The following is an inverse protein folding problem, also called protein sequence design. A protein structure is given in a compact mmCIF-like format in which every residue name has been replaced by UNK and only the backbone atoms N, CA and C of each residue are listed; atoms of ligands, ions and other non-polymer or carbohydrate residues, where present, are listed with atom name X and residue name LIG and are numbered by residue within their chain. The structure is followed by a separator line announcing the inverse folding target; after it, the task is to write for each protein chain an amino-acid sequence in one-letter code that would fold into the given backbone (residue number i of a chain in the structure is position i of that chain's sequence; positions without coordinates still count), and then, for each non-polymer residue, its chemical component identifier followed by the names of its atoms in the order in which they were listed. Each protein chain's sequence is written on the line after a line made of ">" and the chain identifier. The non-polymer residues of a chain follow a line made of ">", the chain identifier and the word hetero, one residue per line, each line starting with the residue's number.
data_IF_464260784794
#
_entry.id   IF_464260784794
#
_cell.length_a   1.000
_cell.length_b   1.000
_cell.length_c   1.000
_cell.angle_alpha   90.00
_cell.angle_beta   90.00
_cell.angle_gamma   90.00
#
_symmetry.space_group_name_H-M   'P 1'
#
loop_
_entity.id
_entity.type
_entity.pdbx_description
1 polymer ?
#
# COMPACT_ATOMS: atom_id res chain seq x y z
N UNK A 1 -45.60 22.57 -50.97
CA UNK A 1 -46.36 21.88 -50.35
C UNK A 1 -45.11 20.47 -50.18
N UNK A 2 -44.84 20.07 -48.58
CA UNK A 2 -44.55 18.87 -48.65
C UNK A 2 -44.36 19.04 -46.90
N UNK A 3 -45.35 18.56 -46.14
CA UNK A 3 -45.30 18.82 -44.90
C UNK A 3 -44.52 17.91 -43.82
N UNK A 4 -44.24 18.80 -42.86
CA UNK A 4 -43.47 18.44 -41.33
C UNK A 4 -44.33 17.63 -41.02
N UNK A 5 -44.52 16.38 -40.70
CA UNK A 5 -45.33 15.94 -39.35
C UNK A 5 -44.15 15.58 -38.03
N UNK A 6 -44.83 15.86 -37.15
CA UNK A 6 -44.36 16.00 -35.70
C UNK A 6 -44.93 14.69 -35.04
N UNK A 7 -44.05 14.25 -34.30
CA UNK A 7 -44.20 13.34 -33.31
C UNK A 7 -43.23 13.78 -32.10
N UNK A 8 -44.39 13.55 -31.11
CA UNK A 8 -44.52 14.27 -29.76
C UNK A 8 -43.94 12.35 -28.93
N UNK A 9 -43.19 12.34 -28.33
CA UNK A 9 -43.27 11.70 -27.44
C UNK A 9 -42.49 11.96 -26.17
N UNK A 10 -43.27 11.76 -24.86
CA UNK A 10 -43.46 12.13 -23.82
C UNK A 10 -42.02 11.51 -22.89
N UNK A 11 -41.76 12.43 -21.87
CA UNK A 11 -40.62 12.26 -20.99
C UNK A 11 -41.26 11.25 -19.74
N UNK A 12 -40.22 10.36 -19.40
CA UNK A 12 -40.00 9.65 -17.92
C UNK A 12 -38.53 9.74 -17.10
N UNK A 13 -39.59 10.88 -15.85
CA UNK A 13 -38.62 11.31 -14.73
C UNK A 13 -37.60 10.15 -14.45
N UNK A 14 -36.79 11.45 -14.16
CA UNK A 14 -35.33 11.43 -12.89
C UNK A 14 -35.97 10.47 -12.11
N UNK A 15 -34.52 9.33 -12.42
CA UNK A 15 -33.88 8.52 -11.82
C UNK A 15 -32.67 8.95 -10.38
N UNK A 16 -33.35 9.15 -8.87
CA UNK A 16 -32.27 9.52 -7.97
C UNK A 16 -31.17 8.13 -7.98
N UNK A 17 -29.98 8.53 -7.73
CA UNK A 17 -29.12 7.40 -7.54
C UNK A 17 -29.09 7.04 -5.84
N UNK A 18 -29.03 5.65 -5.98
CA UNK A 18 -29.82 4.41 -5.04
C UNK A 18 -28.29 4.46 -4.03
N UNK A 19 -28.77 4.99 -2.83
CA UNK A 19 -28.29 5.28 -1.38
C UNK A 19 -27.98 4.02 -0.74
N UNK A 20 -26.73 3.62 -0.66
CA UNK A 20 -26.33 2.89 0.84
C UNK A 20 -26.70 1.70 1.64
N UNK A 21 -28.66 1.03 1.13
CA UNK A 21 -28.93 0.23 1.64
C UNK A 21 -28.04 -0.83 1.40
N UNK A 22 -27.33 -0.94 0.81
CA UNK A 22 -26.16 -2.79 0.67
C UNK A 22 -25.24 -3.22 1.40
N UNK A 23 -24.53 -1.77 1.94
CA UNK A 23 -23.55 -2.43 3.21
C UNK A 23 -24.54 -2.78 4.46
N UNK A 24 -25.27 -2.04 4.85
CA UNK A 24 -25.84 -1.69 6.20
C UNK A 24 -26.78 -3.21 6.10
N UNK A 25 -27.48 -3.83 5.18
CA UNK A 25 -28.22 -4.53 5.33
C UNK A 25 -26.93 -6.54 5.59
N UNK A 26 -25.70 -6.27 4.81
CA UNK A 26 -24.44 -6.76 5.22
C UNK A 26 -23.86 -6.91 6.68
N UNK A 27 -23.31 -5.67 7.19
CA UNK A 27 -23.55 -5.62 8.66
C UNK A 27 -24.58 -5.60 9.70
N UNK A 28 -25.86 -5.69 9.41
CA UNK A 28 -26.90 -6.00 10.22
C UNK A 28 -27.09 -7.32 10.49
N UNK A 29 -26.31 -7.92 9.18
CA UNK A 29 -26.91 -9.74 8.75
C UNK A 29 -25.86 -10.77 9.74
N UNK A 30 -24.42 -9.86 9.98
CA UNK A 30 -23.70 -10.41 10.84
C UNK A 30 -23.36 -9.91 12.06
N UNK A 31 -23.93 -9.36 12.70
CA UNK A 31 -24.39 -8.88 14.10
C UNK A 31 -25.15 -9.15 14.55
N UNK A 32 -26.33 -9.85 13.70
CA UNK A 32 -27.86 -10.89 14.46
C UNK A 32 -27.34 -12.34 14.20
N UNK A 33 -26.57 -12.60 13.46
CA UNK A 33 -25.74 -14.06 13.58
C UNK A 33 -25.32 -14.44 15.08
N UNK A 34 -24.56 -13.79 15.73
CA UNK A 34 -23.64 -13.83 17.34
C UNK A 34 -24.43 -13.43 18.21
N UNK A 35 -25.38 -13.09 18.44
CA UNK A 35 -26.22 -12.46 19.50
C UNK A 35 -27.60 -13.40 19.89
N UNK A 36 -27.98 -13.99 19.23
CA UNK A 36 -29.23 -14.52 19.39
C UNK A 36 -29.78 -15.78 19.92
N UNK A 37 -28.56 -17.35 19.77
CA UNK A 37 -28.73 -18.31 20.36
C UNK A 37 -27.30 -18.60 21.02
N UNK A 38 -27.42 -19.04 22.39
CA UNK A 38 -25.84 -19.55 23.20
C UNK A 38 -25.85 -20.15 22.69
N UNK A 39 -25.60 -21.39 21.78
CA UNK A 39 -25.05 -22.34 20.61
C UNK A 39 -23.87 -21.35 19.93
N UNK A 40 -24.68 -20.61 18.96
CA UNK A 40 -24.13 -19.56 18.43
C UNK A 40 -22.70 -18.63 19.13
N UNK A 41 -23.27 -18.44 20.14
CA UNK A 41 -21.98 -17.73 21.01
C UNK A 41 -20.85 -18.20 21.30
N UNK A 42 -20.65 -19.31 21.35
CA UNK A 42 -19.61 -20.25 21.60
C UNK A 42 -18.80 -20.59 20.11
N UNK A 43 -19.97 -20.77 19.11
CA UNK A 43 -19.04 -20.55 17.97
C UNK A 43 -18.04 -19.27 17.29
N UNK A 44 -19.52 -18.27 17.76
CA UNK A 44 -18.88 -16.70 17.45
C UNK A 44 -17.51 -16.26 18.61
N UNK A 45 -17.40 -17.00 19.52
CA UNK A 45 -16.29 -16.53 20.31
C UNK A 45 -15.13 -17.87 19.62
N UNK A 46 -15.23 -18.78 19.57
CA UNK A 46 -13.77 -19.34 18.65
C UNK A 46 -13.81 -18.86 17.56
N UNK A 47 -14.53 -18.67 16.36
CA UNK A 47 -14.14 -17.69 15.23
C UNK A 47 -13.72 -16.19 15.70
N UNK A 48 -14.05 -15.50 16.37
CA UNK A 48 -13.49 -14.38 16.67
C UNK A 48 -12.36 -14.78 17.49
N UNK A 49 -11.73 -15.94 18.26
CA UNK A 49 -10.61 -16.30 18.69
C UNK A 49 -9.46 -16.06 17.65
N UNK A 50 -10.25 -17.31 16.66
CA UNK A 50 -9.15 -17.51 15.23
C UNK A 50 -9.16 -16.17 14.33
N UNK A 51 -9.97 -15.62 14.19
CA UNK A 51 -9.41 -13.96 13.48
C UNK A 51 -8.38 -13.15 14.19
N UNK A 52 -8.68 -13.17 15.25
CA UNK A 52 -7.51 -12.40 16.22
C UNK A 52 -6.45 -12.81 16.13
N UNK A 53 -6.70 -14.39 16.40
CA UNK A 53 -4.93 -14.90 15.94
C UNK A 53 -4.28 -14.86 15.02
N UNK A 54 -5.09 -15.10 13.60
CA UNK A 54 -4.89 -14.78 12.32
C UNK A 54 -3.82 -13.34 12.07
N UNK A 55 -4.82 -12.01 12.93
CA UNK A 55 -4.54 -10.85 12.41
C UNK A 55 -3.16 -10.33 13.65
N UNK A 56 -3.06 -11.03 14.67
CA UNK A 56 -1.63 -10.84 15.82
C UNK A 56 -0.73 -11.83 14.64
N UNK A 57 -0.88 -12.76 13.50
CA UNK A 57 0.05 -13.41 13.30
C UNK A 57 0.54 -12.73 12.14
N UNK A 58 -0.17 -12.23 11.54
CA UNK A 58 -0.51 -11.35 10.56
C UNK A 58 0.51 -10.42 10.35
N UNK A 59 -0.12 -9.41 11.20
CA UNK A 59 0.85 -7.97 12.24
C UNK A 59 2.12 -8.72 12.73
N UNK A 60 2.54 -9.74 13.11
CA UNK A 60 3.30 -10.22 13.55
C UNK A 60 4.89 -10.53 12.08
N UNK A 61 3.93 -10.92 11.44
CA UNK A 61 4.96 -11.22 10.13
C UNK A 61 5.05 -9.77 9.35
N UNK A 62 3.77 -8.59 9.70
CA UNK A 62 4.34 -7.39 8.96
C UNK A 62 4.90 -7.05 9.61
N UNK A 63 5.90 -7.24 10.81
CA UNK A 63 7.09 -6.95 11.15
C UNK A 63 6.38 -5.44 12.30
N UNK A 64 5.07 -5.81 12.71
CA UNK A 64 4.90 -4.71 13.64
C UNK A 64 5.86 -4.53 15.20
N UNK A 65 6.41 -5.45 15.92
CA UNK A 65 7.54 -5.27 16.00
C UNK A 65 8.54 -4.96 15.82
N UNK A 66 8.87 -5.33 14.80
CA UNK A 66 9.93 -4.98 14.32
C UNK A 66 10.78 -3.67 14.39
N UNK A 67 11.83 -3.38 14.81
CA UNK A 67 12.67 -1.68 14.97
C UNK A 67 13.03 -1.61 14.01
N UNK A 68 12.95 -0.13 13.75
CA UNK A 68 13.27 0.42 12.09
C UNK A 68 14.61 1.10 12.70
N UNK A 69 15.59 0.50 11.51
CA UNK A 69 16.97 0.88 11.74
C UNK A 69 17.15 2.07 10.42
N UNK A 70 17.53 3.31 10.78
CA UNK A 70 17.46 4.29 9.45
C UNK A 70 19.28 4.20 9.48
N UNK A 71 19.61 4.25 7.59
CA UNK A 71 20.95 4.39 7.88
C UNK A 71 20.87 5.36 6.60
N UNK A 72 22.26 6.07 6.28
CA UNK A 72 22.13 6.67 5.10
C UNK A 72 22.23 5.88 4.03
N UNK A 73 22.16 6.10 2.64
CA UNK A 73 21.88 5.21 1.63
C UNK A 73 21.88 6.38 0.35
N UNK A 74 22.12 5.90 -1.16
CA UNK A 74 21.61 6.79 -2.20
C UNK A 74 20.48 6.28 -2.62
N UNK A 75 19.46 6.80 -3.02
CA UNK A 75 18.36 6.97 -4.13
C UNK A 75 18.60 7.07 -5.46
N UNK A 76 18.74 5.61 -5.70
CA UNK A 76 18.80 5.30 -7.33
C UNK A 76 18.74 6.68 -8.41
N UNK A 77 17.43 7.25 -8.44
CA UNK A 77 16.81 8.36 -9.04
C UNK A 77 16.94 7.67 -10.68
N UNK A 78 16.58 8.27 -11.66
CA UNK A 78 16.09 8.07 -12.98
C UNK A 78 14.82 8.28 -13.56
N UNK A 79 14.41 7.99 -15.25
CA UNK A 79 13.44 8.21 -15.57
C UNK A 79 12.68 7.51 -14.85
N UNK A 80 11.46 7.71 -14.90
CA UNK A 80 10.42 7.35 -14.08
C UNK A 80 8.93 7.46 -14.71
N UNK A 81 8.25 6.38 -15.04
CA UNK A 81 7.10 5.99 -15.89
C UNK A 81 5.92 5.56 -15.10
N UNK A 82 5.10 6.21 -14.46
CA UNK A 82 4.13 6.27 -13.15
C UNK A 82 2.39 6.81 -13.46
N UNK A 83 1.62 6.99 -12.73
CA UNK A 83 0.35 7.13 -12.15
C UNK A 83 0.02 7.80 -10.89
N UNK A 84 -0.46 8.93 -11.66
CA UNK A 84 -0.90 9.58 -10.33
C UNK A 84 -2.03 9.60 -9.80
N UNK A 85 -2.00 9.35 -8.13
CA UNK A 85 -2.99 9.57 -7.42
C UNK A 85 -3.52 10.05 -6.19
N UNK A 86 -4.88 10.48 -6.17
CA UNK A 86 -5.47 10.56 -4.98
C UNK A 86 -6.70 9.85 -4.18
N UNK A 87 -4.96 9.50 -2.95
CA UNK A 87 -6.04 8.05 -2.30
C UNK A 87 -4.74 8.20 -0.91
N UNK A 88 -5.60 6.86 0.31
CA UNK A 88 -4.59 7.09 1.03
C UNK A 88 -3.74 6.28 0.65
N UNK A 89 -2.30 6.57 1.30
CA UNK A 89 -0.96 5.63 0.99
C UNK A 89 -1.40 4.45 1.15
N UNK A 90 -2.58 3.44 1.97
CA UNK A 90 -2.08 2.27 1.99
C UNK A 90 -2.98 1.68 0.30
N UNK A 91 -3.71 2.22 -0.17
CA UNK A 91 -3.92 2.22 -2.04
C UNK A 91 -2.84 2.06 -2.93
N UNK A 92 -1.63 2.75 -2.38
CA UNK A 92 -0.36 2.63 -3.10
C UNK A 92 0.55 1.18 -3.75
N UNK A 93 -0.32 0.49 -2.67
CA UNK A 93 0.63 -1.37 -3.29
C UNK A 93 -0.56 -1.71 -4.32
N UNK A 94 -1.87 -1.37 -4.08
CA UNK A 94 -2.58 -1.52 -4.91
C UNK A 94 -2.80 -1.20 -6.68
N UNK A 95 -1.88 0.06 -6.22
CA UNK A 95 -1.76 1.16 -7.95
C UNK A 95 -0.60 0.24 -8.30
N UNK A 96 0.25 -0.09 -7.52
CA UNK A 96 1.67 -0.86 -7.99
C UNK A 96 1.26 -2.22 -8.57
N UNK A 97 0.38 -2.89 -8.09
CA UNK A 97 -0.11 -4.16 -8.83
C UNK A 97 -0.26 -3.84 -9.83
N UNK A 98 -1.28 -2.90 -9.93
CA UNK A 98 -1.84 -2.19 -11.45
C UNK A 98 -0.98 -1.94 -12.45
N UNK A 99 0.02 -1.64 -12.38
CA UNK A 99 1.02 -1.34 -13.31
C UNK A 99 2.20 -2.43 -13.28
N UNK A 100 2.13 -3.49 -12.42
CA UNK A 100 2.78 -4.74 -12.65
C UNK A 100 1.50 -5.83 -13.43
N UNK A 101 0.75 -5.59 -13.33
CA UNK A 101 -0.27 -6.18 -14.67
C UNK A 101 -0.21 -5.35 -15.87
N UNK A 102 -0.52 -4.49 -16.10
CA UNK A 102 -0.10 -3.57 -16.94
C UNK A 102 1.21 -4.10 -17.99
N UNK A 103 2.14 -4.68 -17.14
CA UNK A 103 3.27 -4.85 -17.79
C UNK A 103 3.34 -6.64 -17.66
N UNK A 104 2.19 -7.07 -17.56
CA UNK A 104 2.01 -8.93 -17.82
C UNK A 104 3.26 -9.09 -16.71
N UNK A 105 3.36 -8.38 -15.31
CA UNK A 105 4.07 -9.04 -14.68
C UNK A 105 3.47 -10.08 -13.59
N UNK A 106 3.95 -11.74 -13.37
CA UNK A 106 3.04 -11.96 -12.31
C UNK A 106 3.64 -12.14 -11.04
N UNK A 107 2.88 -12.04 -10.01
CA UNK A 107 3.29 -12.08 -8.63
C UNK A 107 4.28 -13.34 -8.67
N UNK A 108 5.13 -13.16 -7.48
CA UNK A 108 6.41 -13.81 -7.17
C UNK A 108 7.41 -13.00 -8.50
N UNK A 109 7.89 -12.25 -9.09
CA UNK A 109 8.25 -11.56 -9.65
C UNK A 109 8.80 -12.22 -11.40
N UNK A 110 7.76 -13.23 -11.68
CA UNK A 110 7.57 -13.91 -12.92
C UNK A 110 7.31 -12.79 -14.45
N UNK A 111 8.34 -12.44 -15.15
CA UNK A 111 8.13 -11.75 -16.19
C UNK A 111 7.35 -13.10 -17.16
N UNK A 112 6.42 -13.16 -17.41
CA UNK A 112 5.80 -13.85 -18.75
C UNK A 112 5.53 -12.47 -19.88
N UNK A 113 6.28 -12.22 -21.03
CA UNK A 113 6.46 -11.61 -22.14
C UNK A 113 6.39 -13.18 -22.68
N UNK A 114 5.11 -13.05 -23.55
CA UNK A 114 4.45 -14.20 -24.57
C UNK A 114 5.42 -13.11 -25.62
N UNK A 115 6.81 -13.34 -25.68
CA UNK A 115 7.42 -13.74 -26.88
C UNK A 115 7.01 -14.65 -27.06
N UNK A 116 6.72 -14.52 -28.94
CA UNK A 116 6.22 -15.67 -30.04
C UNK A 116 7.64 -16.58 -29.97
N UNK A 117 8.27 -16.89 -29.20
CA UNK A 117 9.55 -17.29 -30.16
C UNK A 117 10.37 -18.56 -29.13
N UNK A 118 9.91 -18.39 -27.84
CA UNK A 118 10.73 -19.75 -26.98
C UNK A 118 10.05 -19.84 -25.69
N UNK A 119 9.01 -21.13 -25.82
CA UNK A 119 8.58 -21.42 -24.96
C UNK A 119 10.29 -22.18 -23.70
N UNK A 120 10.25 -22.15 -22.50
CA UNK A 120 10.68 -22.73 -21.35
C UNK A 120 11.67 -21.81 -20.56
N UNK A 121 12.04 -20.21 -20.49
CA UNK A 121 12.43 -19.52 -19.55
C UNK A 121 11.88 -18.50 -18.59
N UNK A 122 11.30 -18.70 -17.24
CA UNK A 122 9.82 -18.00 -16.54
C UNK A 122 11.37 -17.08 -15.62
N UNK A 123 12.07 -16.13 -16.59
CA UNK A 123 13.34 -15.41 -15.27
C UNK A 123 12.10 -14.74 -13.97
N UNK A 124 12.66 -15.01 -13.29
CA UNK A 124 12.08 -14.59 -11.67
C UNK A 124 13.02 -12.71 -11.56
N UNK A 125 12.18 -12.34 -11.42
CA UNK A 125 13.01 -10.33 -11.60
C UNK A 125 12.07 -10.32 -10.18
N UNK A 126 13.41 -9.18 -9.25
CA UNK A 126 12.62 -9.05 -8.19
C UNK A 126 12.08 -7.27 -8.81
N UNK A 127 10.76 -7.68 -7.93
CA UNK A 127 10.28 -5.87 -8.17
C UNK A 127 10.82 -5.31 -7.53
N UNK A 128 11.45 -5.01 -6.70
CA UNK A 128 12.09 -3.67 -5.79
C UNK A 128 13.11 -3.34 -6.86
N UNK A 129 13.54 -3.32 -7.97
CA UNK A 129 14.66 -2.71 -8.70
C UNK A 129 14.26 -1.92 -10.05
N UNK A 130 12.74 -2.55 -10.11
CA UNK A 130 11.80 -1.47 -10.74
C UNK A 130 10.51 -0.79 -10.63
N UNK A 131 9.93 -1.34 -9.88
CA UNK A 131 8.95 -1.05 -9.09
C UNK A 131 8.83 -0.02 -7.93
N UNK A 132 8.61 1.44 -8.23
CA UNK A 132 8.19 2.19 -6.82
C UNK A 132 6.99 2.83 -6.49
N UNK A 133 6.65 3.67 -5.28
CA UNK A 133 5.84 4.22 -4.79
C UNK A 133 6.49 5.52 -4.61
N UNK A 134 6.22 6.93 -4.94
CA UNK A 134 6.68 8.01 -4.13
C UNK A 134 5.30 8.69 -3.62
N UNK A 135 5.47 8.55 -2.55
CA UNK A 135 4.38 9.23 -1.74
C UNK A 135 5.13 11.04 -1.33
N UNK A 136 3.86 11.84 -1.57
CA UNK A 136 4.19 12.99 -2.30
C UNK A 136 3.71 14.18 -1.06
N UNK A 137 2.80 13.60 -0.82
CA UNK A 137 2.15 14.83 0.72
C UNK A 137 2.66 13.99 2.12
N UNK A 138 2.60 14.94 3.10
CA UNK A 138 2.39 14.68 4.97
C UNK A 138 1.27 14.43 4.74
N UNK A 139 0.64 13.60 5.36
CA UNK A 139 -0.54 13.32 6.14
C UNK A 139 -0.86 14.71 7.73
N UNK A 140 0.27 14.77 7.52
CA UNK A 140 -0.18 15.66 8.77
C UNK A 140 -0.51 17.43 7.99
N UNK A 141 -0.21 17.61 6.83
CA UNK A 141 -0.78 18.67 6.28
C UNK A 141 -1.95 18.65 5.32
N UNK A 142 -2.19 17.61 4.40
CA UNK A 142 -3.01 16.94 3.48
C UNK A 142 -3.60 15.95 4.09
N UNK A 143 -5.12 15.58 4.63
CA UNK A 143 -6.09 15.19 5.09
C UNK A 143 -5.84 13.89 4.21
N UNK A 144 -5.93 12.87 5.22
CA UNK A 144 -6.48 11.44 5.12
C UNK A 144 -7.49 11.39 3.95
N UNK A 145 -7.09 10.69 2.51
CA UNK A 145 -8.23 10.47 1.55
C UNK A 145 -7.62 11.31 0.51
N UNK A 146 -6.84 12.47 0.68
CA UNK A 146 -6.63 13.62 -0.22
C UNK A 146 -4.71 13.52 -0.53
N UNK A 147 -3.80 12.42 0.41
CA UNK A 147 -3.11 12.38 -0.10
C UNK A 147 -2.73 12.02 -1.70
N UNK A 148 -1.53 12.72 -1.92
CA UNK A 148 -1.11 12.10 -3.06
C UNK A 148 0.04 11.27 -3.57
N UNK A 149 0.07 10.34 -3.84
CA UNK A 149 1.29 9.45 -4.27
C UNK A 149 1.19 9.28 -6.07
N UNK A 150 2.58 8.85 -6.34
CA UNK A 150 2.92 8.42 -7.57
C UNK A 150 3.00 6.75 -7.45
N UNK A 151 2.73 5.81 -8.04
CA UNK A 151 3.39 4.45 -8.94
C UNK A 151 3.99 4.09 -9.88
N UNK A 152 5.27 3.71 -10.35
CA UNK A 152 5.61 3.21 -11.00
C UNK A 152 6.91 2.54 -11.80
N UNK A 153 7.38 2.58 -12.99
CA UNK A 153 8.22 1.94 -12.98
C UNK A 153 9.66 2.74 -13.04
N UNK A 154 11.08 2.74 -12.38
CA UNK A 154 12.04 3.59 -12.33
C UNK A 154 13.21 2.78 -13.34
N UNK A 155 12.75 3.27 -14.36
CA UNK A 155 14.02 2.66 -15.82
C UNK A 155 15.08 2.98 -15.86
N UNK A 156 15.76 2.62 -15.05
CA UNK A 156 17.52 2.93 -14.96
C UNK A 156 18.21 1.88 -15.28
N UNK A 157 18.77 1.91 -16.48
CA UNK A 157 19.73 1.26 -17.36
C UNK A 157 20.73 -0.14 -16.29
N UNK A 158 21.35 0.89 -15.01
CA UNK A 158 21.99 0.14 -14.27
C UNK A 158 21.28 -0.91 -12.85
N UNK A 159 19.87 -0.64 -12.66
CA UNK A 159 18.98 -1.45 -12.11
C UNK A 159 18.55 -2.66 -13.18
N UNK A 160 18.17 -2.40 -14.13
CA UNK A 160 18.22 -3.37 -15.07
C UNK A 160 19.10 -4.79 -15.99
N UNK A 161 20.54 -3.91 -15.39
CA UNK A 161 21.95 -4.72 -15.56
C UNK A 161 21.64 -6.44 -15.72
N UNK A 162 21.45 -7.26 -16.42
CA UNK A 162 21.10 -8.02 -16.16
C UNK A 162 19.93 -8.63 -16.67
N UNK A 163 18.95 -8.31 -16.40
CA UNK A 163 17.42 -8.36 -16.91
C UNK A 163 17.12 -8.31 -18.18
N UNK A 164 16.05 -9.67 -18.56
CA UNK A 164 15.96 -9.49 -19.91
C UNK A 164 15.38 -8.12 -20.52
N UNK A 165 15.28 -7.61 -19.19
CA UNK A 165 13.59 -6.10 -20.12
C UNK A 165 14.79 -4.77 -20.19
N UNK A 166 14.25 -4.66 -21.36
CA UNK A 166 14.65 -3.75 -21.84
C UNK A 166 13.77 -1.82 -21.67
N UNK A 167 14.21 -1.08 -20.97
CA UNK A 167 14.12 -0.02 -20.80
C UNK A 167 12.92 0.84 -21.60
N UNK A 168 13.67 0.69 -22.90
CA UNK A 168 12.48 1.77 -23.94
C UNK A 168 11.72 0.75 -24.41
N UNK A 169 11.35 -0.78 -23.94
CA UNK A 169 10.00 -1.85 -24.05
C UNK A 169 9.36 -1.52 -23.55
N UNK A 170 9.39 -1.27 -21.88
CA UNK A 170 8.80 -1.18 -20.64
C UNK A 170 8.56 0.64 -20.71
N UNK A 171 9.14 1.36 -21.32
CA UNK A 171 8.43 2.77 -21.29
C UNK A 171 6.99 2.85 -22.47
N UNK A 172 7.36 1.83 -23.65
CA UNK A 172 6.52 2.16 -24.59
C UNK A 172 5.31 1.31 -24.28
N UNK A 173 5.22 0.15 -24.01
CA UNK A 173 4.07 -0.77 -23.24
C UNK A 173 3.51 -0.23 -22.24
N UNK A 174 3.78 0.48 -21.23
CA UNK A 174 3.26 1.48 -20.62
C UNK A 174 2.19 3.00 -21.07
N UNK A 175 3.18 3.33 -21.81
CA UNK A 175 2.71 4.76 -22.83
C UNK A 175 1.54 4.31 -23.53
N UNK A 176 1.54 3.29 -24.15
CA UNK A 176 0.66 2.82 -25.20
C UNK A 176 -0.67 1.90 -24.56
N UNK A 177 -0.17 1.91 -23.35
CA UNK A 177 -1.82 1.54 -22.29
C UNK A 177 -2.80 2.72 -22.17
N UNK A 178 -2.04 4.17 -22.52
CA UNK A 178 -3.08 5.34 -22.54
C UNK A 178 -4.15 5.17 -23.65
N UNK A 179 -3.34 4.98 -24.81
CA UNK A 179 -4.36 4.90 -25.72
C UNK A 179 -5.77 3.81 -25.66
N UNK A 180 -5.70 3.10 -25.26
CA UNK A 180 -6.43 1.77 -24.67
C UNK A 180 -7.38 2.60 -23.62
N UNK A 181 -7.41 3.68 -23.02
CA UNK A 181 -8.14 4.04 -21.72
C UNK A 181 -9.62 5.31 -22.44
N UNK A 182 -10.49 4.87 -21.71
CA UNK A 182 -11.17 5.89 -21.99
C UNK A 182 -11.45 6.81 -21.05
N UNK A 183 -11.54 8.48 -20.53
CA UNK A 183 -11.92 9.09 -19.86
C UNK A 183 -13.01 8.41 -18.78
N UNK A 184 -13.15 8.12 -18.16
CA UNK A 184 -14.61 8.02 -17.28
C UNK A 184 -14.07 8.32 -15.70
N UNK A 185 -15.10 9.91 -15.57
CA UNK A 185 -14.66 10.36 -14.25
C UNK A 185 -14.99 9.00 -13.30
N UNK A 186 -14.27 9.26 -12.66
CA UNK A 186 -13.70 8.21 -11.45
C UNK A 186 -12.67 7.36 -10.98
N UNK A 187 -11.94 7.94 -11.23
CA UNK A 187 -10.59 7.77 -11.83
C UNK A 187 -10.13 6.23 -10.63
N UNK A 188 -10.24 4.81 -10.91
CA UNK A 188 -9.73 3.66 -10.54
C UNK A 188 -8.29 3.67 -11.40
N UNK A 189 -7.11 3.20 -10.33
CA UNK A 189 -6.06 3.16 -10.51
C UNK A 189 -5.88 2.02 -12.73
N UNK A 190 -6.80 1.96 -12.48
CA UNK A 190 -7.05 0.80 -14.50
C UNK A 190 -6.96 2.14 -15.45
N UNK A 191 -7.94 3.42 -14.99
CA UNK A 191 -7.91 4.49 -15.92
C UNK A 191 -7.28 5.87 -15.65
N UNK A 192 -6.14 5.62 -14.74
CA UNK A 192 -5.38 6.97 -14.51
C UNK A 192 -4.66 6.30 -15.93
N UNK A 193 -3.99 7.89 -16.60
CA UNK A 193 -3.01 7.43 -17.78
C UNK A 193 -1.99 7.65 -17.55
N UNK A 194 -1.00 7.25 -17.55
CA UNK A 194 0.71 7.06 -17.21
C UNK A 194 1.38 8.27 -17.77
N UNK A 195 1.92 8.98 -16.90
CA UNK A 195 3.18 10.41 -17.24
C UNK A 195 4.49 9.59 -17.37
N UNK A 196 5.51 10.75 -17.63
CA UNK A 196 7.27 10.15 -17.54
C UNK A 196 7.12 11.20 -17.00
N UNK A 197 8.16 11.31 -15.97
CA UNK A 197 9.01 11.70 -14.68
C UNK A 197 10.38 11.47 -14.64
N UNK A 198 11.43 12.39 -13.99
CA UNK A 198 12.71 12.04 -13.92
C UNK A 198 13.00 12.17 -12.42
N UNK A 199 12.95 11.33 -11.71
CA UNK A 199 13.39 11.66 -10.07
C UNK A 199 15.20 11.44 -9.88
N UNK A 200 15.29 12.65 -8.88
CA UNK A 200 16.94 12.54 -8.67
C UNK A 200 17.40 12.09 -8.29
N UNK A 201 18.89 11.65 -8.65
CA UNK A 201 19.65 10.65 -7.68
C UNK A 201 20.11 11.70 -6.37
N UNK A 202 20.00 10.97 -5.03
CA UNK A 202 20.44 11.76 -4.41
C UNK A 202 20.30 11.01 -3.21
N UNK A 203 21.48 11.59 -2.02
CA UNK A 203 21.70 11.15 -0.47
C UNK A 203 20.22 10.75 -0.39
N UNK A 204 19.96 9.42 0.85
CA UNK A 204 18.66 9.40 1.31
C UNK A 204 18.70 9.08 2.51
N UNK A 205 17.66 8.79 3.42
CA UNK A 205 17.69 8.41 5.18
C UNK A 205 17.06 7.04 4.08
N UNK A 206 17.65 5.74 4.69
CA UNK A 206 17.18 4.78 4.17
C UNK A 206 16.52 3.43 5.09
N UNK A 207 15.57 3.14 5.11
CA UNK A 207 15.06 1.68 6.08
C UNK A 207 14.73 0.88 5.39
N UNK A 208 14.67 -0.22 5.90
CA UNK A 208 13.82 -1.74 5.58
C UNK A 208 13.18 -1.82 6.36
N UNK A 209 11.51 -2.58 5.99
CA UNK A 209 10.79 -3.37 6.81
C UNK A 209 10.41 -4.49 6.66
N UNK A 210 9.81 -5.45 6.82
CA UNK A 210 9.29 -6.83 6.98
C UNK A 210 7.75 -6.28 5.79
N UNK A 211 7.52 -7.10 4.99
CA UNK A 211 6.16 -6.60 4.00
C UNK A 211 5.53 -7.91 3.67
N UNK A 212 4.28 -7.80 3.94
CA UNK A 212 3.20 -8.84 3.48
C UNK A 212 2.39 -8.49 2.45
N UNK A 213 2.46 -7.45 2.06
CA UNK A 213 1.13 -7.01 0.77
C UNK A 213 -0.11 -7.07 1.49
N UNK A 214 -0.44 -7.28 2.34
CA UNK A 214 -1.56 -6.94 3.01
C UNK A 214 -1.81 -5.79 3.83
N UNK A 215 -2.46 -5.34 4.04
CA UNK A 215 -3.53 -4.19 4.69
C UNK A 215 -2.69 -3.89 5.82
N UNK A 216 -2.26 -4.93 6.72
CA UNK A 216 -1.27 -4.99 8.48
C UNK A 216 0.23 -4.03 7.83
N UNK A 217 0.59 -4.44 6.61
CA UNK A 217 1.56 -3.68 5.81
C UNK A 217 1.72 -2.03 5.74
N UNK A 218 0.30 -1.84 4.97
CA UNK A 218 -0.21 -0.96 4.57
C UNK A 218 -0.32 -0.04 5.77
N UNK A 219 -0.98 -0.06 6.88
CA UNK A 219 -1.15 0.28 8.12
C UNK A 219 -0.05 0.80 8.94
N UNK A 220 1.10 -0.25 8.71
CA UNK A 220 2.42 -0.06 9.52
C UNK A 220 3.30 0.97 8.78
N UNK A 221 3.34 0.83 7.37
CA UNK A 221 3.64 2.17 6.55
C UNK A 221 3.39 3.36 6.88
N UNK A 222 1.97 3.46 6.47
CA UNK A 222 1.34 5.01 6.80
C UNK A 222 1.48 5.66 8.84
N UNK A 223 1.21 4.33 9.46
CA UNK A 223 1.28 4.92 11.09
C UNK A 223 2.32 4.77 11.32
N UNK A 224 3.69 4.28 11.06
CA UNK A 224 4.46 3.72 11.56
C UNK A 224 6.39 3.97 11.28
N UNK A 225 6.29 3.70 9.90
CA UNK A 225 7.50 3.90 9.40
C UNK A 225 7.53 5.21 8.50
N UNK A 226 6.43 5.43 8.16
CA UNK A 226 6.69 7.08 7.10
C UNK A 226 6.53 8.00 8.37
N UNK A 227 6.11 8.24 9.58
CA UNK A 227 6.36 9.36 10.62
C UNK A 227 7.88 9.18 11.31
N UNK A 228 8.35 7.84 11.20
CA UNK A 228 9.41 7.56 11.67
C UNK A 228 10.62 8.52 10.50
N UNK A 229 10.31 8.07 9.58
CA UNK A 229 11.46 8.28 8.33
C UNK A 229 11.28 10.21 8.71
N UNK A 230 10.20 10.71 8.74
CA UNK A 230 10.01 12.26 8.74
C UNK A 230 10.96 12.65 10.14
N UNK A 231 10.22 12.09 11.10
CA UNK A 231 10.92 12.69 12.56
C UNK A 231 12.46 12.46 12.10
N UNK A 232 13.26 11.75 11.63
CA UNK A 232 14.93 11.40 11.75
C UNK A 232 15.31 12.72 10.77
N UNK A 233 13.83 12.91 9.55
CA UNK A 233 14.53 14.06 9.26
C UNK A 233 14.43 15.59 9.38
N UNK A 234 13.63 15.69 10.29
CA UNK A 234 13.33 16.78 11.17
C UNK A 234 14.85 16.90 11.41
N UNK A 235 14.94 16.07 12.38
CA UNK A 235 15.86 15.57 13.43
C UNK A 235 17.45 15.82 12.69
N UNK A 236 17.64 16.06 11.58
CA UNK A 236 18.83 16.21 10.73
C UNK A 236 19.04 16.92 9.65
N UNK A 237 17.56 17.23 9.36
CA UNK A 237 17.90 18.93 8.41
C UNK A 237 16.70 20.19 9.15
N UNK A 238 16.58 19.71 9.77
CA UNK A 238 15.39 21.04 10.87
C UNK A 238 14.06 20.93 10.29
N UNK A 239 12.37 21.66 10.74
CA UNK A 239 11.72 21.56 10.42
C UNK A 239 11.16 22.04 9.01
N UNK A 240 12.53 23.24 8.29
CA UNK A 240 12.32 23.81 7.31
C UNK A 240 12.22 23.12 5.75
N UNK A 241 12.77 21.92 6.34
CA UNK A 241 13.04 20.85 4.67
C UNK A 241 11.96 20.62 3.74
N UNK A 242 10.84 20.65 4.16
CA UNK A 242 9.84 20.21 3.76
C UNK A 242 9.70 18.41 3.35
N UNK A 243 10.10 18.02 4.60
CA UNK A 243 10.41 16.26 4.49
C UNK A 243 8.81 15.80 4.32
N UNK A 244 8.32 16.02 3.02
CA UNK A 244 6.68 15.09 2.77
C UNK A 244 7.19 14.12 2.18
N UNK A 245 8.24 13.80 1.15
CA UNK A 245 8.55 12.98 0.38
C UNK A 245 9.00 11.36 0.59
N UNK A 246 8.57 10.39 1.11
CA UNK A 246 8.87 9.02 0.96
C UNK A 246 8.50 8.24 -0.44
N UNK A 247 9.66 7.53 -0.43
CA UNK A 247 9.91 6.52 -1.47
C UNK A 247 9.64 5.14 -0.86
N UNK A 248 9.05 4.28 -1.29
CA UNK A 248 9.31 2.75 -1.18
C UNK A 248 9.25 2.29 -2.44
N UNK A 249 9.99 0.95 -2.16
CA UNK A 249 10.05 0.02 -3.22
C UNK A 249 9.82 -1.29 -2.19
N UNK A 250 9.19 -2.47 -2.80
CA UNK A 250 9.02 -3.65 -2.14
C UNK A 250 9.75 -5.14 -2.57
N UNK A 251 10.24 -6.29 -2.31
CA UNK A 251 10.96 -7.28 -3.08
C UNK A 251 9.80 -8.10 -2.26
N UNK A 252 9.27 -8.87 -2.88
CA UNK A 252 8.11 -10.05 -2.79
C UNK A 252 9.11 -11.52 -2.65
N UNK A 253 10.51 -11.25 -3.36
CA UNK A 253 11.38 -12.28 -3.03
C UNK A 253 12.02 -12.46 -1.63
N UNK A 254 11.96 -11.25 -0.92
CA UNK A 254 13.31 -10.77 0.26
C UNK A 254 11.83 -10.94 1.22
N UNK A 255 10.46 -10.40 0.60
CA UNK A 255 9.35 -10.24 1.94
C UNK A 255 9.60 -8.84 2.37
N UNK A 256 10.85 -7.74 2.16
CA UNK A 256 11.19 -6.44 2.57
C UNK A 256 10.75 -5.66 1.71
N UNK A 257 10.07 -4.47 2.34
CA UNK A 257 10.36 -3.22 1.80
C UNK A 257 11.38 -2.53 2.29
N UNK A 258 12.16 -1.39 0.79
CA UNK A 258 13.13 -0.37 1.34
C UNK A 258 12.06 0.93 0.94
N UNK A 259 12.18 1.56 1.87
CA UNK A 259 12.03 3.22 2.08
C UNK A 259 13.08 4.03 2.06
N UNK A 260 12.87 5.17 1.11
CA UNK A 260 13.74 6.00 1.16
C UNK A 260 13.10 7.39 1.29
N UNK A 261 14.00 7.97 1.98
CA UNK A 261 13.62 9.80 2.01
C UNK A 261 14.88 10.21 2.29
N UNK A 262 14.52 11.24 0.69
CA UNK A 262 15.51 12.04 0.30
C UNK A 262 16.09 13.37 1.19
N UNK A 263 17.23 13.18 1.54
CA UNK A 263 18.03 14.26 2.31
C UNK A 263 18.00 15.74 1.70
N UNK A 264 18.27 15.56 0.61
CA UNK A 264 18.39 16.62 -0.25
C UNK A 264 16.71 17.43 -0.50
N UNK A 265 16.60 18.80 -1.16
CA UNK A 265 15.72 19.57 -1.21
C UNK A 265 14.58 18.81 -2.38
N UNK A 266 13.16 18.88 -2.07
CA UNK A 266 11.98 17.75 -2.11
C UNK A 266 11.43 18.47 -4.10
N UNK A 267 12.27 19.73 -4.22
CA UNK A 267 10.99 20.24 -5.27
C UNK A 267 10.97 18.97 -6.18
N UNK A 268 12.11 19.03 -6.95
CA UNK A 268 12.10 18.05 -8.21
C UNK A 268 11.68 16.82 -8.03
N UNK A 269 11.06 16.31 -6.74
CA UNK A 269 10.42 15.29 -6.44
C UNK A 269 8.92 15.17 -6.90
N UNK A 270 8.43 16.20 -6.47
CA UNK A 270 7.12 16.95 -7.11
C UNK A 270 6.93 16.55 -8.51
N UNK A 271 7.46 16.53 -9.22
CA UNK A 271 7.60 16.24 -10.96
C UNK A 271 6.25 17.25 -11.67
N UNK A 272 6.70 18.70 -11.20
CA UNK A 272 5.46 20.00 -11.44
C UNK A 272 4.54 20.00 -10.87
N UNK A 273 4.20 19.31 -10.16
CA UNK A 273 2.98 19.25 -9.17
C UNK A 273 3.25 20.15 -8.42
N UNK A 274 2.00 21.11 -7.93
CA UNK A 274 2.76 21.98 -6.45
C UNK A 274 3.12 21.06 -5.19
N UNK A 275 3.60 22.09 -4.66
CA UNK A 275 3.89 21.69 -2.84
C UNK A 275 3.08 20.88 -2.23
N UNK A 276 3.12 20.37 -1.60
CA UNK A 276 2.17 19.88 -0.03
C UNK A 276 1.69 20.85 0.09
N UNK A 277 1.97 21.91 0.90
CA UNK A 277 1.65 23.49 1.45
C UNK A 277 0.79 24.33 0.34
N UNK A 278 1.24 24.37 -0.89
CA UNK A 278 0.47 24.87 -1.72
C UNK A 278 -0.73 24.07 -2.49
N UNK A 279 -0.66 22.70 -2.35
CA UNK A 279 -1.72 21.82 -2.25
C UNK A 279 -2.79 22.19 -1.59
N UNK A 280 -2.38 21.96 -0.40
CA UNK A 280 -3.10 21.80 1.24
C UNK A 280 -4.04 23.11 1.04
N UNK A 281 -3.77 24.43 0.59
CA UNK A 281 -4.41 25.65 0.47
C UNK A 281 -5.57 24.87 -0.28
N UNK A 282 -5.75 24.60 -0.76
CA UNK A 282 -6.83 24.36 -1.60
C UNK A 282 -7.83 23.23 -0.44
N UNK A 283 -7.82 23.34 0.02
CA UNK A 283 -8.99 22.34 1.30
C UNK A 283 -8.69 23.20 2.52
N UNK A 284 -8.06 24.25 3.11
CA UNK A 284 -7.70 25.22 4.38
C UNK A 284 -9.27 25.85 4.05
N UNK A 285 -10.02 25.82 3.19
CA UNK A 285 -11.67 26.31 2.88
C UNK A 285 -12.45 25.30 3.10
N UNK A 286 -12.71 24.21 3.52
CA UNK A 286 -13.00 22.67 3.77
C UNK A 286 -12.67 22.03 5.71
N UNK A 287 -11.93 22.14 5.82
CA UNK A 287 -11.73 21.03 7.48
C UNK A 287 -11.47 21.81 8.95
N UNK A 288 -12.49 22.09 9.77
CA UNK A 288 -12.13 22.37 11.09
C UNK A 288 -12.30 20.95 11.82
N UNK A 289 -12.46 19.97 11.32
CA UNK A 289 -12.67 18.80 12.36
C UNK A 289 -12.16 17.12 11.63
N UNK A 290 -11.83 16.13 12.27
CA UNK A 290 -11.23 15.07 12.32
C UNK A 290 -9.73 14.70 12.29
N UNK A 291 -8.69 14.67 13.11
CA UNK A 291 -7.67 14.04 13.00
C UNK A 291 -8.03 12.91 14.07
N UNK A 292 -7.95 11.74 13.50
CA UNK A 292 -7.66 10.22 14.50
C UNK A 292 -6.31 10.14 14.72
N UNK A 293 -6.14 10.19 15.60
CA UNK A 293 -4.49 9.99 15.78
C UNK A 293 -3.83 8.53 16.53
N UNK A 294 -4.04 7.73 15.87
CA UNK A 294 -3.36 6.24 16.37
C UNK A 294 -1.85 5.56 16.52
N UNK A 295 -1.25 5.97 17.64
CA UNK A 295 0.02 5.82 18.17
C UNK A 295 0.63 4.50 18.45
N UNK A 296 1.06 3.65 17.34
CA UNK A 296 1.16 2.27 17.27
C UNK A 296 2.60 2.11 18.51
N UNK A 297 3.41 2.92 18.48
CA UNK A 297 4.46 2.65 19.86
C UNK A 297 3.98 2.26 21.25
N UNK A 298 2.48 3.31 21.38
CA UNK A 298 2.06 2.84 22.57
C UNK A 298 1.30 1.52 22.46
N UNK A 299 0.97 0.59 21.40
CA UNK A 299 0.01 -0.18 21.31
C UNK A 299 1.20 -1.68 21.84
N UNK A 300 1.88 -1.62 22.38
CA UNK A 300 2.76 -2.47 22.86
C UNK A 300 1.71 -2.71 24.64
N UNK A 301 1.57 -1.72 25.10
CA UNK A 301 0.63 -1.32 26.40
C UNK A 301 -0.87 -1.77 26.16
N UNK A 302 -1.73 -1.80 24.52
CA UNK A 302 -2.91 -2.00 24.86
C UNK A 302 -3.49 -3.48 24.99
N UNK A 303 -4.70 -3.13 25.87
CA UNK A 303 -5.74 -4.05 25.95
C UNK A 303 -6.68 -4.31 24.86
N UNK A 304 -6.51 -4.99 24.79
CA UNK A 304 -7.68 -5.45 23.15
C UNK A 304 -8.76 -6.13 23.37
N UNK A 305 -10.30 -5.79 24.07
CA UNK A 305 -10.80 -6.79 25.16
C UNK A 305 -10.47 -6.98 26.32
N UNK A 306 -9.66 -6.11 27.11
CA UNK A 306 -9.05 -6.48 28.42
C UNK A 306 -8.15 -7.92 28.06
N UNK A 307 -7.70 -8.30 27.21
CA UNK A 307 -6.36 -9.14 27.10
C UNK A 307 -5.30 -7.75 26.53
N UNK A 308 -4.44 -9.10 27.07
CA UNK A 308 -3.09 -8.35 26.38
C UNK A 308 -2.13 -9.06 25.45
N UNK A 309 -2.04 -8.67 24.29
CA UNK A 309 -0.92 -8.99 23.25
C UNK A 309 -0.14 -10.56 23.98
N UNK A 310 0.82 -9.45 24.67
CA UNK A 310 1.92 -10.28 25.14
C UNK A 310 1.79 -10.95 26.18
N UNK A 311 0.43 -10.85 26.62
CA UNK A 311 -0.16 -12.65 28.29
C UNK A 311 -0.83 -13.16 27.09
N UNK A 312 -1.55 -13.55 26.01
CA UNK A 312 -1.52 -14.50 25.04
C UNK A 312 -0.24 -15.11 24.88
N UNK A 313 0.56 -14.21 24.12
CA UNK A 313 2.28 -14.94 23.13
C UNK A 313 2.49 -15.69 24.57
N UNK A 314 2.90 -15.62 25.45
CA UNK A 314 3.00 -15.73 26.72
C UNK A 314 2.02 -16.77 27.03
N UNK A 315 0.80 -16.98 26.78
CA UNK A 315 0.13 -18.23 27.31
C UNK A 315 -0.19 -19.43 25.91
N UNK A 316 0.68 -19.39 25.01
CA UNK A 316 0.66 -19.94 23.89
C UNK A 316 2.11 -20.62 24.00
N UNK A 317 3.08 -19.51 24.24
CA UNK A 317 4.75 -20.10 24.38
C UNK A 317 4.50 -21.24 25.87
N UNK A 318 3.68 -20.92 27.07
CA UNK A 318 3.33 -22.26 27.67
C UNK A 318 2.74 -23.48 27.20
N UNK A 319 1.98 -23.30 26.87
CA UNK A 319 1.17 -24.35 25.81
C UNK A 319 1.94 -25.54 25.07
N UNK A 320 2.89 -24.78 24.28
CA UNK A 320 3.68 -25.39 23.54
C UNK A 320 5.13 -25.95 24.05
N UNK A 321 5.47 -25.70 25.26
CA UNK A 321 6.02 -25.74 26.52
C UNK A 321 5.74 -27.37 26.87
N UNK A 322 4.30 -27.62 26.96
CA UNK A 322 4.13 -28.31 27.51
C UNK A 322 4.12 -29.93 26.74
N UNK A 323 4.32 -29.92 26.03
CA UNK A 323 4.77 -31.56 24.56
C UNK A 323 5.74 -32.00 25.02
N UNK A 324 6.90 -31.74 26.06
CA UNK A 324 8.11 -32.27 25.98
C UNK A 324 8.36 -32.91 27.41
N UNK A 325 7.82 -33.71 27.72
CA UNK A 325 8.32 -34.54 29.37
C UNK A 325 7.67 -35.93 28.88
N UNK A 326 8.29 -36.40 27.81
CA UNK A 326 8.70 -38.08 27.75
C UNK A 326 9.14 -38.48 29.23
N UNK A 327 8.44 -39.52 30.06
CA UNK A 327 9.10 -40.13 30.80
C UNK A 327 9.93 -41.46 30.66
N UNK A 328 11.05 -41.73 30.84
CA UNK A 328 11.47 -42.89 30.67
C UNK A 328 10.97 -44.06 31.29
N UNK A 329 10.78 -45.48 30.95
CA UNK A 329 10.60 -46.66 31.96
C UNK A 329 11.28 -47.78 30.65
N UNK A 330 12.09 -48.77 30.82
CA UNK A 330 12.52 -49.16 32.14
C UNK A 330 13.59 -50.00 31.68
N UNK A 331 14.44 -50.74 31.90
CA UNK A 331 15.54 -52.07 31.99
C UNK A 331 14.24 -52.97 31.59
N UNK A 332 15.36 -54.25 31.42
CA UNK A 332 15.47 -55.65 31.62
C UNK A 332 15.92 -56.14 30.36
N UNK A 333 16.71 -56.79 29.99
CA UNK A 333 17.43 -58.36 29.32
C UNK A 333 17.83 -57.92 28.04
#
# INVERSE_FOLDING_TARGET
>A
DIEIKAEHEDNPKQGRPASSEGNDQIDATIRRSCTTLPLNKRQCLVVSAIMTGLFLNAGLNAGALSTLSIETGTFPGGEFVYKTLIKDYAASTGTLRTVMSDLDIVEGGTWSLKSETSETETVKFDTADLMYSVFLDDERIVPGGETRFVAGALLQKSLLRGSPLNPTELKKTLLDMNDRKTEVEGAHSTETPYEVGNLPKVEAAVTRHPYTGGALSALLQSKKIVPRLREYYEETNGSDGGGGVVISTCSAKQRMCTYFMPLAKQDKFYMGKPSPAEYAARFESYNSHEQVDINFDKVAGWRIFGISPAKVARGLGRMISFGGKGKGAGDEL
#
